data_IF_776524011071
#
_entry.id   IF_776524011071
#
_cell.length_a   1.000
_cell.length_b   1.000
_cell.length_c   1.000
_cell.angle_alpha   90.00
_cell.angle_beta   90.00
_cell.angle_gamma   90.00
#
_symmetry.space_group_name_H-M   'P 1'
#
loop_
_entity.id
_entity.type
_entity.pdbx_description
1 polymer ?
#
# COMPACT_ATOMS: atom_id res chain seq x y z
N UNK A 1 -12.34 -2.43 -6.83
CA UNK A 1 -11.34 -3.22 -6.22
C UNK A 1 -9.88 -3.19 -6.87
N UNK A 2 -8.51 -2.63 -5.88
CA UNK A 2 -7.68 -2.35 -6.82
C UNK A 2 -6.37 -3.94 -5.71
N UNK A 3 -5.83 -4.30 -6.62
CA UNK A 3 -4.75 -4.97 -6.11
C UNK A 3 -3.46 -4.80 -6.52
N UNK A 4 -2.14 -4.59 -5.52
CA UNK A 4 -0.96 -4.33 -5.99
C UNK A 4 -0.19 -5.93 -5.84
N UNK A 5 0.98 -5.93 -6.39
CA UNK A 5 1.95 -7.21 -6.71
C UNK A 5 3.05 -6.60 -6.13
N UNK A 6 4.03 -7.62 -5.89
CA UNK A 6 5.33 -7.84 -5.41
C UNK A 6 6.33 -8.90 -6.38
N UNK A 7 6.86 -8.52 -6.65
CA UNK A 7 8.95 -8.95 -6.73
C UNK A 7 9.75 -8.81 -6.67
N UNK A 8 10.34 -9.46 -6.03
CA UNK A 8 11.84 -8.94 -4.98
C UNK A 8 12.53 -9.86 -5.87
N UNK A 9 13.94 -9.34 -6.16
CA UNK A 9 15.71 -9.10 -6.36
C UNK A 9 15.81 -8.73 -4.30
N UNK A 10 16.92 -9.39 -4.00
CA UNK A 10 17.26 -9.33 -2.38
C UNK A 10 16.99 -8.12 -1.78
N UNK A 11 16.42 -7.87 -0.86
CA UNK A 11 15.45 -6.58 -0.63
C UNK A 11 15.48 -6.24 0.67
N UNK A 12 16.00 -5.71 1.65
CA UNK A 12 15.27 -4.74 2.80
C UNK A 12 13.91 -4.24 2.44
N UNK A 13 12.87 -5.65 2.38
CA UNK A 13 11.29 -4.86 2.08
C UNK A 13 10.37 -4.85 3.41
N UNK A 14 9.56 -3.59 3.06
CA UNK A 14 8.67 -2.95 4.63
C UNK A 14 7.09 -2.95 3.40
N UNK A 15 6.47 -4.54 4.21
CA UNK A 15 4.94 -4.11 3.42
C UNK A 15 4.36 -4.17 4.73
N UNK A 16 3.05 -2.61 4.07
CA UNK A 16 3.02 -2.08 4.98
C UNK A 16 1.51 -2.47 5.10
N UNK A 17 0.88 -3.34 5.93
CA UNK A 17 -0.66 -3.70 5.98
C UNK A 17 -1.17 -2.55 6.87
N UNK A 18 -2.05 -1.57 6.15
CA UNK A 18 -3.13 -0.85 6.58
C UNK A 18 -4.38 -1.75 6.72
N UNK A 19 -5.42 -2.13 8.07
CA UNK A 19 -6.30 -2.77 8.13
C UNK A 19 -7.40 -0.74 8.29
N UNK A 20 -7.64 -0.66 7.63
CA UNK A 20 -8.88 0.36 7.67
C UNK A 20 -10.23 -0.33 8.05
N UNK A 21 -10.71 -0.31 9.59
CA UNK A 21 -12.31 -0.64 9.88
C UNK A 21 -12.93 0.47 10.09
N UNK A 22 -14.18 0.69 8.80
CA UNK A 22 -14.55 1.77 8.52
C UNK A 22 -15.86 2.05 9.66
N UNK A 23 -15.54 2.51 10.90
CA UNK A 23 -16.08 3.14 11.76
C UNK A 23 -16.76 4.54 11.65
N UNK A 24 -17.91 4.53 11.11
CA UNK A 24 -19.03 5.95 11.10
C UNK A 24 -18.75 6.70 10.03
N UNK A 25 -20.15 7.18 9.24
CA UNK A 25 -20.66 7.41 7.60
C UNK A 25 -20.40 8.82 8.41
N UNK A 26 -19.79 9.43 8.63
CA UNK A 26 -20.29 10.99 8.83
C UNK A 26 -19.13 12.03 8.33
N UNK A 27 -19.71 12.92 6.97
CA UNK A 27 -18.75 13.68 6.42
C UNK A 27 -18.15 13.18 5.23
N UNK A 28 -18.57 12.62 4.41
CA UNK A 28 -17.53 11.62 3.49
C UNK A 28 -17.89 12.15 2.07
N UNK A 29 -18.96 13.50 2.32
CA UNK A 29 -19.17 13.68 0.26
C UNK A 29 -17.87 14.18 -0.29
N UNK A 30 -16.84 15.05 0.71
CA UNK A 30 -15.77 15.91 -0.22
C UNK A 30 -14.01 14.88 -0.38
N UNK A 31 -14.47 13.67 0.68
CA UNK A 31 -13.36 12.66 -0.20
C UNK A 31 -13.17 12.14 -1.10
N UNK A 32 -14.58 12.07 -2.23
CA UNK A 32 -14.75 10.81 -2.88
C UNK A 32 -14.61 11.78 -4.71
N UNK A 33 -14.33 12.76 -4.58
CA UNK A 33 -14.56 14.05 -5.75
C UNK A 33 -13.27 14.53 -6.22
N UNK A 34 -11.57 14.06 -6.25
CA UNK A 34 -10.57 14.32 -6.33
C UNK A 34 -10.13 14.22 -8.20
N UNK A 35 -10.41 14.77 -8.93
CA UNK A 35 -9.98 15.20 -9.89
C UNK A 35 -8.34 14.51 -10.16
N UNK A 36 -8.02 14.04 -11.02
CA UNK A 36 -6.67 13.22 -11.18
C UNK A 36 -5.40 14.63 -11.24
N UNK A 37 -5.99 15.91 -11.78
CA UNK A 37 -4.97 16.72 -12.01
C UNK A 37 -5.05 17.43 -10.20
N UNK A 38 -6.35 17.30 -9.66
CA UNK A 38 -5.96 17.55 -7.97
C UNK A 38 -5.20 17.10 -7.08
N UNK A 39 -5.48 15.54 -7.26
CA UNK A 39 -5.12 14.59 -6.63
C UNK A 39 -3.23 14.54 -6.68
N UNK A 40 -2.87 15.06 -8.07
CA UNK A 40 -1.33 14.94 -8.69
C UNK A 40 -0.47 16.29 -8.33
N UNK A 41 -1.47 17.20 -7.88
CA UNK A 41 -0.83 18.61 -7.47
C UNK A 41 -1.06 18.57 -5.82
N UNK A 42 -2.11 17.68 -5.10
CA UNK A 42 -1.57 17.67 -3.39
C UNK A 42 -0.67 16.61 -3.16
N UNK A 43 -0.78 15.42 -4.04
CA UNK A 43 0.36 14.15 -4.06
C UNK A 43 2.08 15.17 -4.42
N UNK A 44 2.09 15.70 -5.05
CA UNK A 44 3.10 16.43 -5.49
C UNK A 44 3.63 17.62 -4.24
N UNK A 45 2.98 18.07 -3.38
CA UNK A 45 2.85 19.14 -2.30
C UNK A 45 3.97 18.65 -0.76
N UNK A 46 3.79 17.37 -1.17
CA UNK A 46 4.27 16.30 0.09
C UNK A 46 3.47 16.40 1.25
N UNK A 47 2.43 17.29 2.01
CA UNK A 47 1.75 17.62 2.93
C UNK A 47 1.51 16.28 3.83
N UNK A 48 0.65 15.15 2.60
CA UNK A 48 0.61 14.08 3.50
C UNK A 48 2.32 13.20 4.37
N UNK A 49 3.22 13.59 3.45
CA UNK A 49 4.55 12.87 3.43
C UNK A 49 4.83 12.72 5.18
N UNK A 50 4.59 13.93 6.36
CA UNK A 50 4.68 13.92 7.69
C UNK A 50 6.25 13.47 8.06
N UNK A 51 6.74 14.25 6.94
CA UNK A 51 8.77 14.28 6.94
C UNK A 51 8.97 13.10 6.22
N UNK A 52 8.48 12.33 5.75
CA UNK A 52 8.94 11.03 4.81
C UNK A 52 9.71 11.42 3.31
N UNK A 53 10.70 11.62 3.33
CA UNK A 53 11.64 11.43 1.56
C UNK A 53 11.35 10.97 1.05
N UNK A 54 9.87 10.64 0.92
CA UNK A 54 9.94 9.48 -0.51
C UNK A 54 8.71 9.70 -1.17
N UNK A 55 8.77 9.96 -2.61
CA UNK A 55 7.50 9.98 -3.35
C UNK A 55 7.03 8.34 -3.85
N UNK A 56 5.67 9.00 -3.98
CA UNK A 56 4.63 7.66 -4.42
C UNK A 56 5.73 7.16 -5.85
N UNK A 57 5.35 5.94 -6.22
CA UNK A 57 5.74 5.72 -7.76
C UNK A 57 5.18 5.94 -8.62
N UNK A 58 5.25 6.15 -10.15
CA UNK A 58 4.52 6.21 -11.43
C UNK A 58 2.96 5.69 -11.45
N UNK A 59 3.40 4.72 -11.02
CA UNK A 59 1.87 3.81 -11.19
C UNK A 59 1.02 3.47 -10.24
N UNK A 60 0.75 5.19 -8.96
CA UNK A 60 0.40 4.85 -8.15
C UNK A 60 -1.10 5.71 -8.49
N UNK A 61 -2.54 5.23 -8.15
CA UNK A 61 -3.52 5.64 -8.52
C UNK A 61 -3.38 7.34 -7.74
N UNK A 62 -3.22 8.29 -8.16
CA UNK A 62 -3.01 9.21 -7.19
C UNK A 62 -4.61 9.74 -6.53
N UNK A 63 -5.53 9.49 -7.50
CA UNK A 63 -7.02 10.31 -7.18
C UNK A 63 -7.15 8.98 -5.74
N UNK A 64 -7.33 7.47 -6.00
CA UNK A 64 -7.31 6.60 -4.99
C UNK A 64 -6.47 7.34 -3.53
N UNK A 65 -5.23 7.32 -3.59
CA UNK A 65 -4.22 7.79 -2.97
C UNK A 65 -4.82 9.11 -2.14
N UNK A 66 -5.38 10.06 -2.67
CA UNK A 66 -6.00 11.22 -2.38
C UNK A 66 -6.71 10.74 -1.11
N UNK A 67 -8.13 10.27 -1.86
CA UNK A 67 -9.60 9.98 -1.27
C UNK A 67 -9.18 8.82 0.16
N UNK A 68 -8.34 8.16 0.22
CA UNK A 68 -7.85 6.73 1.01
C UNK A 68 -7.33 7.75 2.13
N UNK A 69 -6.20 8.16 1.88
CA UNK A 69 -5.70 9.37 2.63
C UNK A 69 -6.62 10.62 3.17
N UNK A 70 -7.31 10.94 2.91
CA UNK A 70 -8.09 11.76 3.30
C UNK A 70 -9.37 11.10 4.44
N UNK A 71 -9.61 10.03 3.94
CA UNK A 71 -10.75 8.95 4.47
C UNK A 71 -10.13 8.57 5.79
N UNK A 72 -8.64 8.50 6.02
CA UNK A 72 -7.86 7.82 7.24
C UNK A 72 -7.21 8.88 7.60
N UNK A 73 -7.22 10.37 7.38
CA UNK A 73 -5.89 11.05 7.41
C UNK A 73 -5.00 10.52 9.15
N UNK A 74 -5.63 10.37 10.75
CA UNK A 74 -4.89 10.32 10.86
C UNK A 74 -4.26 8.83 11.32
N UNK A 75 -4.38 7.58 10.45
CA UNK A 75 -3.70 6.59 10.41
C UNK A 75 -2.32 6.70 9.47
N UNK A 76 -3.16 7.66 8.64
CA UNK A 76 -1.95 7.61 7.40
C UNK A 76 -1.07 8.37 7.61
N UNK A 77 -0.90 9.68 8.52
CA UNK A 77 -0.31 10.69 9.42
C UNK A 77 0.94 9.79 10.48
N UNK A 78 -0.13 8.76 11.33
CA UNK A 78 0.98 8.11 12.03
C UNK A 78 1.94 6.94 11.29
N UNK A 79 1.37 6.65 10.29
CA UNK A 79 2.29 6.00 9.10
C UNK A 79 3.30 6.42 8.51
N UNK A 80 3.18 7.31 7.86
CA UNK A 80 4.16 8.40 7.37
C UNK A 80 5.34 8.81 8.45
N UNK A 81 4.61 9.16 9.68
CA UNK A 81 5.31 9.70 10.22
C UNK A 81 6.63 8.60 11.01
N UNK A 82 5.53 7.42 11.43
CA UNK A 82 6.47 6.87 11.84
C UNK A 82 7.55 5.94 11.05
N UNK A 83 7.43 5.97 9.15
CA UNK A 83 8.18 5.77 8.38
C UNK A 83 9.74 6.53 8.78
N UNK A 84 9.12 8.03 8.85
CA UNK A 84 9.85 9.11 8.78
C UNK A 84 10.79 9.00 9.58
N UNK A 85 11.10 9.15 10.76
CA UNK A 85 11.66 8.17 12.07
C UNK A 85 12.47 7.46 12.67
N UNK A 86 11.97 6.63 11.96
CA UNK A 86 12.91 4.98 12.25
C UNK A 86 14.30 4.92 10.77
N UNK A 87 14.93 4.19 11.70
CA UNK A 87 15.81 4.05 11.08
C UNK A 87 15.89 2.70 10.12
N UNK A 88 15.42 2.52 9.07
CA UNK A 88 14.56 1.63 8.28
C UNK A 88 15.27 1.11 7.73
N UNK A 89 16.51 1.42 7.65
CA UNK A 89 18.10 0.15 7.05
C UNK A 89 18.44 -0.27 7.75
N UNK A 90 18.34 -0.39 9.27
CA UNK A 90 19.07 -0.83 10.14
C UNK A 90 18.15 -1.37 11.18
N UNK A 91 17.18 -1.76 10.74
CA UNK A 91 15.70 -2.14 11.47
C UNK A 91 15.82 -3.52 11.43
N UNK A 92 15.53 -4.63 12.22
CA UNK A 92 15.33 -5.91 12.11
C UNK A 92 14.17 -6.39 11.19
N UNK A 93 14.04 -7.43 10.50
CA UNK A 93 13.06 -8.05 10.11
C UNK A 93 11.91 -8.61 11.17
N UNK A 94 10.83 -7.79 11.34
CA UNK A 94 9.52 -8.12 12.31
C UNK A 94 8.40 -7.51 11.96
N UNK A 95 7.29 -7.75 13.08
CA UNK A 95 6.43 -6.93 13.16
C UNK A 95 6.21 -5.69 13.97
N UNK A 96 6.06 -4.75 13.51
CA UNK A 96 5.88 -3.00 13.96
C UNK A 96 4.53 -2.68 13.95
N UNK A 97 3.83 -2.58 15.56
CA UNK A 97 2.77 -2.05 15.91
C UNK A 97 2.82 -0.08 15.41
N UNK A 98 2.18 0.43 14.59
CA UNK A 98 1.72 1.95 14.61
C UNK A 98 0.71 2.13 15.11
N UNK A 99 -0.52 1.98 14.86
CA UNK A 99 -2.37 2.17 15.23
C UNK A 99 -2.60 1.01 15.94
N UNK A 100 -2.20 0.30 16.85
CA UNK A 100 -3.01 -0.96 17.33
C UNK A 100 -3.18 -1.93 15.78
N UNK A 101 -4.57 -2.62 16.16
CA UNK A 101 -4.70 -3.20 15.05
C UNK A 101 -5.09 -3.18 13.70
N UNK A 102 -4.90 -1.04 13.90
CA UNK A 102 -5.60 -0.05 12.50
C UNK A 102 -4.15 -0.36 11.04
N UNK A 103 -2.95 -0.24 12.25
CA UNK A 103 -2.04 -0.10 11.05
C UNK A 103 -0.46 -0.65 11.86
N UNK A 104 0.26 -1.34 11.04
CA UNK A 104 1.11 -2.17 11.58
C UNK A 104 2.22 -2.49 10.00
N UNK A 105 3.23 -1.96 10.69
CA UNK A 105 4.61 -2.50 9.49
C UNK A 105 5.54 -3.74 9.86
N UNK A 106 5.49 -4.55 8.10
CA UNK A 106 6.05 -5.95 8.23
C UNK A 106 7.64 -5.09 7.51
N UNK A 107 8.58 -5.01 8.77
CA UNK A 107 10.33 -5.84 7.78
C UNK A 107 10.13 -6.61 7.54
N UNK A 108 10.97 -7.24 6.19
CA UNK A 108 11.15 -8.33 5.68
C UNK A 108 12.57 -8.32 4.47
N UNK A 109 13.34 -9.11 4.98
CA UNK A 109 14.69 -9.37 3.99
C UNK A 109 14.40 -10.62 3.39
N UNK A 110 13.64 -10.07 1.99
CA UNK A 110 13.73 -11.25 1.13
C UNK A 110 14.52 -11.15 -0.35
N UNK A 111 14.37 -12.07 -0.83
CA UNK A 111 14.75 -12.47 -1.98
C UNK A 111 14.06 -12.94 -3.00
N UNK A 112 13.94 -12.58 -4.21
CA UNK A 112 13.97 -12.44 -5.40
C UNK A 112 13.62 -13.62 -5.49
N UNK A 113 11.80 -13.90 -6.17
CA UNK A 113 11.55 -15.18 -6.54
C UNK A 113 10.87 -15.17 -7.76
N UNK A 114 10.93 -16.26 -9.06
CA UNK A 114 10.25 -16.33 -10.03
C UNK A 114 8.85 -15.93 -10.36
N UNK A 115 8.50 -15.34 -11.29
CA UNK A 115 7.27 -14.55 -11.48
C UNK A 115 6.16 -15.40 -11.76
N UNK A 116 6.65 -16.48 -11.39
CA UNK A 116 5.82 -17.99 -11.81
C UNK A 116 5.13 -18.38 -10.16
N UNK A 117 5.93 -18.10 -9.15
CA UNK A 117 5.86 -18.50 -8.04
C UNK A 117 4.76 -17.30 -7.02
N UNK A 118 4.49 -16.28 -7.85
CA UNK A 118 3.80 -15.12 -7.33
C UNK A 118 2.85 -15.03 -7.60
N UNK A 119 1.59 -14.66 -6.66
CA UNK A 119 -0.07 -14.52 -6.79
C UNK A 119 -0.47 -13.28 -6.61
N UNK A 120 -1.15 -12.68 -7.28
CA UNK A 120 -2.17 -11.32 -7.64
C UNK A 120 -3.00 -11.73 -6.16
N UNK A 121 -2.79 -10.60 -5.03
CA UNK A 121 -3.39 -10.39 -4.14
C UNK A 121 -4.72 -9.58 -3.97
N UNK A 122 -5.66 -9.23 -3.52
CA UNK A 122 -6.70 -8.31 -3.13
C UNK A 122 -7.49 -8.40 -1.65
N UNK A 123 -7.53 -7.19 -1.22
CA UNK A 123 -8.38 -7.11 0.08
C UNK A 123 -8.88 -5.94 0.26
N UNK A 124 -10.39 -6.55 0.80
CA UNK A 124 -11.27 -5.62 0.88
C UNK A 124 -11.53 -4.46 1.80
N UNK A 125 -10.70 -4.81 3.21
CA UNK A 125 -10.63 -3.69 4.53
C UNK A 125 -8.86 -2.94 4.40
N UNK A 126 -7.80 -3.99 4.30
CA UNK A 126 -6.99 -3.50 4.16
C UNK A 126 -6.37 -2.63 3.17
N UNK A 127 -5.64 -2.51 3.23
CA UNK A 127 -4.41 -1.39 1.67
C UNK A 127 -2.93 -1.71 2.00
N UNK A 128 -2.50 -2.20 0.94
CA UNK A 128 -1.37 -2.80 1.25
C UNK A 128 -0.47 -1.34 0.64
N UNK A 129 0.20 -0.80 1.62
CA UNK A 129 2.12 0.28 0.80
C UNK A 129 2.92 -0.56 1.00
N UNK A 130 3.20 -0.50 -0.04
CA UNK A 130 4.73 -1.35 -0.77
C UNK A 130 6.29 -0.37 -0.64
N UNK A 131 6.91 -0.24 0.57
CA UNK A 131 7.92 0.80 0.62
C UNK A 131 9.51 -0.08 0.33
N UNK A 132 10.16 -0.16 -0.45
CA UNK A 132 11.31 -0.14 -0.50
C UNK A 132 12.31 0.55 0.05
N UNK A 133 13.30 -0.09 0.82
CA UNK A 133 14.44 0.89 1.86
C UNK A 133 15.76 0.63 0.97
N UNK A 134 15.91 -0.63 0.72
CA UNK A 134 16.90 -1.53 0.06
C UNK A 134 16.72 -2.23 -0.82
N UNK A 135 17.66 -2.10 -2.03
CA UNK A 135 17.36 -2.54 -3.43
C UNK A 135 16.88 -2.37 -4.12
N UNK A 136 16.35 -3.40 -5.27
CA UNK A 136 15.37 -3.10 -6.34
C UNK A 136 14.03 -4.11 -6.15
N UNK A 137 13.00 -4.11 -6.43
CA UNK A 137 11.83 -4.69 -6.13
C UNK A 137 10.87 -3.64 -7.80
N UNK A 138 9.89 -4.77 -8.18
CA UNK A 138 9.24 -5.14 -9.39
C UNK A 138 7.90 -5.38 -8.53
N UNK A 139 7.00 -4.39 -8.85
CA UNK A 139 5.39 -4.42 -8.39
C UNK A 139 4.67 -4.84 -9.66
N UNK A 140 3.67 -5.91 -9.98
CA UNK A 140 2.88 -6.12 -10.93
C UNK A 140 1.30 -5.41 -10.49
N UNK A 141 0.87 -4.98 -11.20
CA UNK A 141 -0.55 -3.96 -10.74
C UNK A 141 -1.80 -4.89 -12.04
N UNK A 142 -2.46 -4.94 -11.95
CA UNK A 142 -4.02 -5.63 -12.71
C UNK A 142 -5.01 -4.75 -12.21
N UNK A 143 -5.80 -4.31 -13.31
CA UNK A 143 -7.29 -4.19 -12.49
C UNK A 143 -8.30 -5.47 -12.16
N UNK A 144 -9.35 -5.18 -11.51
CA UNK A 144 -10.32 -6.07 -11.48
C UNK A 144 -10.96 -7.03 -12.30
N UNK A 145 -10.97 -6.12 -13.79
CA UNK A 145 -11.70 -6.49 -14.88
C UNK A 145 -10.60 -7.59 -15.39
N UNK A 146 -9.24 -7.52 -15.36
CA UNK A 146 -8.31 -8.77 -15.71
C UNK A 146 -7.63 -9.76 -14.82
N UNK A 147 -8.58 -9.74 -13.49
CA UNK A 147 -8.52 -10.91 -12.37
C UNK A 147 -9.05 -11.77 -12.06
N UNK A 148 -8.99 -12.93 -11.77
CA UNK A 148 -9.79 -14.13 -11.44
C UNK A 148 -9.37 -14.53 -10.43
N UNK A 149 -10.40 -14.43 -9.35
CA UNK A 149 -9.96 -15.36 -8.56
C UNK A 149 -9.65 -16.53 -8.61
N UNK A 150 -8.98 -16.69 -7.55
CA UNK A 150 -8.36 -18.65 -7.35
C UNK A 150 -8.81 -19.17 -6.05
N UNK A 151 -8.57 -18.27 -5.04
CA UNK A 151 -8.77 -18.89 -3.97
C UNK A 151 -10.16 -18.06 -3.57
N UNK A 152 -10.79 -18.46 -1.88
CA UNK A 152 -12.15 -18.17 -1.46
C UNK A 152 -11.20 -16.86 -0.47
N UNK A 153 -12.13 -15.59 -0.42
CA UNK A 153 -11.73 -14.73 0.32
C UNK A 153 -11.96 -15.16 2.00
N UNK A 154 -10.52 -14.91 2.83
CA UNK A 154 -10.15 -15.46 4.02
C UNK A 154 -8.41 -14.65 4.11
N UNK A 155 -8.59 -14.07 5.49
CA UNK A 155 -9.53 -13.52 6.31
C UNK A 155 -9.94 -12.54 5.67
N UNK A 156 -8.98 -11.40 5.01
CA UNK A 156 -8.93 -10.21 4.30
C UNK A 156 -8.06 -10.11 2.82
N UNK A 157 -7.78 -11.22 2.27
CA UNK A 157 -6.95 -11.68 1.22
C UNK A 157 -7.76 -12.50 0.12
N UNK A 158 -7.80 -12.10 -0.61
CA UNK A 158 -7.99 -13.60 -2.31
C UNK A 158 -7.01 -12.79 -3.20
N UNK A 159 -6.65 -14.34 -3.73
CA UNK A 159 -5.68 -14.32 -4.42
C UNK A 159 -5.90 -14.72 -6.01
N UNK A 160 -5.73 -14.35 -7.12
CA UNK A 160 -6.22 -13.79 -8.47
C UNK A 160 -5.47 -14.29 -9.55
N UNK A 161 -5.79 -14.74 -10.45
CA UNK A 161 -4.87 -15.27 -11.82
C UNK A 161 -4.99 -14.12 -12.71
N UNK A 162 -3.77 -13.03 -12.76
CA UNK A 162 -4.15 -11.77 -13.76
C UNK A 162 -3.77 -12.66 -15.60
N UNK A 163 -4.92 -11.94 -15.93
CA UNK A 163 -4.69 -12.43 -17.51
C UNK A 163 -4.12 -11.59 -18.36
N UNK A 164 -3.86 -10.31 -17.46
CA UNK A 164 -2.76 -8.81 -18.01
C UNK A 164 -1.73 -8.07 -16.61
N UNK A 165 -0.81 -8.17 -16.54
CA UNK A 165 0.13 -7.38 -15.57
C UNK A 165 0.98 -5.97 -16.20
N UNK A 166 0.73 -4.98 -15.77
CA UNK A 166 1.64 -3.92 -15.85
C UNK A 166 2.62 -3.60 -15.21
#
# INVERSE_FOLDING_TARGET
MKSNFVFSSSSLFIGLFLFFFTENVYSQESADNWTLKQARQWTQKQEWANGLKAMPHKTTDYQEFASQYHKNKKVWDKTFQWLATHDLVNMPAGRYEVDGEHCYINVQDATTQDVSKRKIEAHRHGIDLQYVVKGNERFGITSAEYAEPITEYKPDVTFYKAKKIK
#
